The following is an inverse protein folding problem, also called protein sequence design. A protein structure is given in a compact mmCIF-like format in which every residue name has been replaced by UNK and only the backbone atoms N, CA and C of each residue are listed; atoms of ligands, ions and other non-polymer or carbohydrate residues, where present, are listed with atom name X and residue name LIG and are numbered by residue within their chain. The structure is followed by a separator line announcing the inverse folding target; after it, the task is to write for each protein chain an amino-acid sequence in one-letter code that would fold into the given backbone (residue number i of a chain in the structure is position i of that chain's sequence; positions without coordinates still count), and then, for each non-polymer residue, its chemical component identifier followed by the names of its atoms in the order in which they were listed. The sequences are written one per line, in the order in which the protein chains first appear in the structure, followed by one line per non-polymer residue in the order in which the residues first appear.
data_IF_997926855870
#
_entry.id   IF_997926855870
#
_cell.length_a   1.000
_cell.length_b   1.000
_cell.length_c   1.000
_cell.angle_alpha   90.00
_cell.angle_beta   90.00
_cell.angle_gamma   90.00
#
_symmetry.space_group_name_H-M   'P 1'
#
loop_
_entity.id
_entity.type
_entity.pdbx_description
1 polymer ?
#
# COMPACT_ATOMS: atom_id res chain seq x y z
N UNK A 1 26.34 -14.84 0.64
CA UNK A 1 25.51 -15.05 1.07
C UNK A 1 24.14 -16.10 0.97
N UNK A 2 24.73 -17.34 1.66
CA UNK A 2 23.97 -18.61 1.56
C UNK A 2 22.63 -18.25 2.70
N UNK A 3 21.37 -18.44 1.58
CA UNK A 3 20.16 -18.61 2.57
C UNK A 3 20.14 -19.90 3.22
N UNK A 4 19.62 -19.70 4.37
CA UNK A 4 19.50 -20.82 5.39
C UNK A 4 18.49 -21.98 4.73
N UNK A 5 18.62 -22.73 4.13
CA UNK A 5 17.66 -24.05 3.33
C UNK A 5 16.68 -24.53 4.56
N UNK A 6 15.44 -24.01 3.57
CA UNK A 6 14.65 -24.98 4.51
C UNK A 6 13.90 -24.82 5.40
N UNK A 7 12.63 -24.04 5.46
CA UNK A 7 12.35 -23.72 6.62
C UNK A 7 11.79 -24.91 7.08
N UNK A 8 11.67 -25.57 8.22
CA UNK A 8 10.88 -27.17 8.65
C UNK A 8 9.80 -26.87 8.53
N UNK A 9 9.68 -28.39 7.33
CA UNK A 9 8.27 -28.46 6.74
C UNK A 9 7.07 -28.93 7.92
N UNK A 10 5.81 -28.08 8.32
CA UNK A 10 4.85 -28.48 9.67
C UNK A 10 5.44 -30.13 9.81
N UNK A 11 6.10 -30.54 10.63
CA UNK A 11 5.94 -31.72 11.39
C UNK A 11 4.56 -32.15 12.21
N UNK A 12 3.92 -33.02 11.62
CA UNK A 12 3.05 -34.03 12.15
C UNK A 12 3.26 -33.58 13.49
N UNK A 13 1.55 -33.83 13.91
CA UNK A 13 1.22 -33.67 15.41
C UNK A 13 1.85 -33.17 16.61
N UNK A 14 1.73 -31.49 16.45
CA UNK A 14 2.22 -31.09 17.99
C UNK A 14 0.83 -31.69 18.59
N UNK A 15 -0.31 -32.18 18.74
CA UNK A 15 -1.23 -32.37 19.44
C UNK A 15 -1.10 -34.25 19.94
N UNK A 16 0.25 -34.72 19.39
CA UNK A 16 0.48 -35.94 19.78
C UNK A 16 0.59 -35.88 21.30
N UNK A 17 1.56 -35.03 21.78
CA UNK A 17 2.42 -35.02 23.12
C UNK A 17 1.20 -34.63 24.14
N UNK A 18 0.31 -33.33 23.43
CA UNK A 18 -0.93 -32.93 24.40
C UNK A 18 -1.70 -33.78 24.54
N UNK A 19 -2.03 -34.67 23.78
CA UNK A 19 -3.04 -35.67 23.77
C UNK A 19 -2.29 -36.60 24.52
N UNK A 20 -1.49 -37.36 24.10
CA UNK A 20 -0.89 -38.34 25.26
C UNK A 20 -0.71 -37.81 27.07
N UNK A 21 -0.49 -36.56 27.21
CA UNK A 21 -0.46 -35.91 28.44
C UNK A 21 -2.08 -35.67 28.86
N UNK A 22 -3.22 -35.50 28.52
CA UNK A 22 -4.14 -35.65 28.22
C UNK A 22 -4.82 -36.92 28.78
N UNK A 23 -4.27 -37.59 28.20
CA UNK A 23 -4.56 -39.58 28.18
C UNK A 23 -4.44 -39.61 29.73
N UNK A 24 -2.84 -39.61 29.63
CA UNK A 24 -2.09 -39.97 31.18
C UNK A 24 -2.94 -39.21 32.21
N UNK A 25 -2.94 -38.20 32.25
CA UNK A 25 -3.99 -37.34 33.14
C UNK A 25 -5.13 -38.20 33.58
N UNK A 26 -5.56 -38.00 32.74
CA UNK A 26 -7.32 -39.06 32.48
C UNK A 26 -7.01 -40.23 33.22
N UNK A 27 -6.42 -41.15 32.65
CA UNK A 27 -6.46 -42.48 33.28
C UNK A 27 -5.70 -42.53 34.73
N UNK A 28 -5.07 -41.25 35.05
CA UNK A 28 -4.53 -41.35 36.76
C UNK A 28 -5.86 -40.70 37.76
N UNK A 29 -6.42 -39.56 37.17
CA UNK A 29 -7.84 -39.20 37.45
C UNK A 29 -8.76 -40.00 37.74
N UNK A 30 -9.16 -40.67 36.87
CA UNK A 30 -9.99 -41.96 36.84
C UNK A 30 -9.45 -43.09 38.30
N UNK A 31 -8.25 -43.57 37.90
CA UNK A 31 -7.58 -44.48 39.12
C UNK A 31 -7.91 -44.09 40.81
N UNK A 32 -7.28 -42.47 40.81
CA UNK A 32 -7.11 -41.81 41.76
C UNK A 32 -9.29 -41.30 42.36
N UNK A 33 -9.38 -41.37 41.39
CA UNK A 33 -11.45 -41.39 41.72
C UNK A 33 -11.81 -42.70 42.33
N UNK A 34 -11.38 -43.79 42.02
CA UNK A 34 -11.71 -44.77 42.27
C UNK A 34 -11.40 -45.67 43.62
N UNK A 35 -10.18 -44.65 43.93
CA UNK A 35 -9.59 -45.49 44.84
C UNK A 35 -10.54 -44.38 46.07
N UNK A 36 -10.28 -43.33 46.21
CA UNK A 36 -10.92 -42.25 47.01
C UNK A 36 -12.27 -42.54 46.95
N UNK A 37 -13.25 -43.00 45.90
CA UNK A 37 -14.64 -43.71 46.13
C UNK A 37 -14.42 -44.71 47.56
N UNK A 38 -13.23 -45.94 46.62
CA UNK A 38 -13.45 -47.16 48.37
C UNK A 38 -13.50 -46.50 49.16
N UNK A 39 -12.33 -45.90 49.33
CA UNK A 39 -11.77 -45.39 51.02
C UNK A 39 -12.83 -44.43 51.58
N UNK A 40 -13.66 -43.73 50.55
CA UNK A 40 -15.12 -42.88 51.51
C UNK A 40 -16.13 -44.00 51.86
N UNK A 41 -16.41 -45.04 50.74
CA UNK A 41 -17.39 -45.73 50.99
C UNK A 41 -16.81 -46.89 52.35
N UNK A 42 -15.51 -47.03 52.51
CA UNK A 42 -15.49 -47.93 53.29
C UNK A 42 -15.57 -47.22 54.75
N UNK A 43 -15.40 -45.86 54.69
CA UNK A 43 -15.42 -45.07 56.00
C UNK A 43 -16.98 -45.02 56.34
N UNK A 44 -18.07 -44.78 55.47
CA UNK A 44 -19.32 -44.84 55.52
C UNK A 44 -20.37 -46.22 55.58
N UNK A 45 -18.89 -47.19 55.38
CA UNK A 45 -19.60 -48.30 55.35
C UNK A 45 -19.30 -49.61 57.01
N UNK A 46 -18.07 -48.26 57.50
CA UNK A 46 -17.42 -48.99 58.43
C UNK A 46 -16.65 -51.04 57.90
N UNK A 47 -16.58 -50.78 57.30
CA UNK A 47 -15.34 -51.74 56.13
C UNK A 47 -14.00 -51.22 56.71
N UNK A 48 -12.86 -52.22 56.46
CA UNK A 48 -11.58 -52.05 56.53
C UNK A 48 -11.61 -50.76 55.24
N UNK A 49 -10.24 -50.10 55.66
CA UNK A 49 -9.88 -48.75 54.10
C UNK A 49 -8.91 -49.87 53.29
N UNK A 50 -9.55 -49.80 51.49
CA UNK A 50 -8.33 -50.06 51.61
C UNK A 50 -6.92 -48.99 51.19
N UNK A 51 -5.98 -50.04 51.56
CA UNK A 51 -4.31 -49.04 51.80
C UNK A 51 -4.01 -48.13 50.91
N UNK A 52 -2.77 -48.24 50.61
CA UNK A 52 -2.56 -46.90 49.31
C UNK A 52 -2.67 -47.57 48.29
N UNK A 53 -2.86 -46.32 47.68
CA UNK A 53 -3.38 -46.31 45.96
C UNK A 53 -2.92 -47.46 44.91
N UNK A 54 -1.41 -47.71 45.29
CA UNK A 54 -0.83 -48.96 44.70
C UNK A 54 -1.72 -50.22 45.45
N UNK A 55 -1.51 -50.17 46.65
CA UNK A 55 -2.19 -51.72 47.05
C UNK A 55 -3.29 -51.89 46.29
N UNK A 56 -4.14 -50.72 46.45
CA UNK A 56 -5.94 -50.72 45.89
C UNK A 56 -5.83 -50.93 44.21
N UNK A 57 -4.74 -51.03 43.33
CA UNK A 57 -4.85 -50.77 42.22
C UNK A 57 -4.00 -52.37 42.11
N UNK A 58 -3.52 -52.81 42.36
CA UNK A 58 -2.86 -54.06 42.50
C UNK A 58 -4.27 -55.11 42.90
N UNK A 59 -4.96 -54.77 43.79
CA UNK A 59 -6.23 -55.46 43.73
C UNK A 59 -7.34 -55.59 43.28
N UNK A 60 -7.40 -54.20 42.34
CA UNK A 60 -8.70 -54.24 41.63
C UNK A 60 -8.35 -54.88 40.09
N UNK A 61 -6.89 -55.05 40.15
CA UNK A 61 -5.98 -55.85 39.07
C UNK A 61 -6.67 -57.23 39.11
N UNK A 62 -6.40 -57.97 40.23
CA UNK A 62 -6.55 -58.69 40.58
C UNK A 62 -8.08 -59.49 40.78
N UNK A 63 -9.18 -58.39 40.88
CA UNK A 63 -10.47 -58.73 40.85
C UNK A 63 -10.96 -58.55 42.51
N UNK A 64 -9.98 -58.66 43.64
CA UNK A 64 -10.41 -58.73 45.12
C UNK A 64 -10.76 -57.64 45.32
N UNK A 65 -11.47 -56.90 45.09
CA UNK A 65 -11.71 -55.29 45.16
C UNK A 65 -13.50 -55.55 45.65
N UNK A 66 -13.40 -55.85 47.21
CA UNK A 66 -15.38 -55.93 47.33
C UNK A 66 -15.92 -54.20 47.30
N UNK A 67 -16.89 -54.31 46.32
CA UNK A 67 -17.32 -53.30 46.54
C UNK A 67 -18.74 -52.67 47.27
N UNK A 68 -19.17 -52.18 48.31
CA UNK A 68 -20.10 -52.03 49.24
C UNK A 68 -20.88 -51.14 48.27
N UNK A 69 -22.32 -51.52 48.47
CA UNK A 69 -23.64 -50.55 47.14
C UNK A 69 -23.25 -48.81 47.55
N UNK A 70 -22.57 -48.48 48.60
CA UNK A 70 -23.12 -47.10 48.51
C UNK A 70 -21.49 -45.90 47.58
N UNK A 71 -20.26 -47.18 47.37
CA UNK A 71 -19.43 -46.83 46.32
C UNK A 71 -19.77 -46.40 44.85
N UNK A 72 -20.03 -47.02 44.38
CA UNK A 72 -21.04 -46.88 43.40
C UNK A 72 -21.53 -45.62 42.81
N UNK A 73 -22.23 -45.28 43.66
CA UNK A 73 -22.61 -43.57 43.80
C UNK A 73 -21.60 -42.70 43.76
N UNK A 74 -21.15 -43.02 44.69
CA UNK A 74 -19.41 -41.91 45.04
C UNK A 74 -18.60 -42.24 43.46
N UNK A 75 -18.55 -43.21 43.01
CA UNK A 75 -17.44 -43.59 41.61
C UNK A 75 -17.82 -42.76 40.63
N UNK A 76 -19.69 -42.80 40.43
CA UNK A 76 -20.09 -42.45 39.38
C UNK A 76 -20.59 -40.65 39.57
N UNK A 77 -20.71 -40.12 40.48
CA UNK A 77 -20.67 -38.81 41.06
C UNK A 77 -18.90 -38.36 40.54
N UNK A 78 -18.00 -38.72 40.78
CA UNK A 78 -16.90 -38.60 40.14
C UNK A 78 -16.57 -38.52 38.99
N UNK A 79 -17.28 -39.50 38.70
CA UNK A 79 -16.82 -39.56 37.18
C UNK A 79 -17.46 -38.69 36.08
N UNK A 80 -18.81 -38.72 36.59
CA UNK A 80 -19.57 -36.92 36.06
C UNK A 80 -18.58 -35.71 35.92
N UNK A 81 -18.17 -35.89 37.31
CA UNK A 81 -17.19 -34.03 37.70
C UNK A 81 -15.97 -34.37 36.94
N UNK A 82 -15.54 -35.68 36.40
CA UNK A 82 -14.12 -35.46 35.48
C UNK A 82 -14.74 -35.39 34.41
N UNK A 83 -15.87 -36.12 33.88
CA UNK A 83 -16.32 -35.84 32.42
C UNK A 83 -16.74 -34.39 32.24
N UNK A 84 -17.01 -33.65 33.11
CA UNK A 84 -17.53 -32.27 32.64
C UNK A 84 -16.32 -31.35 33.03
N UNK A 85 -15.25 -31.88 33.44
CA UNK A 85 -14.22 -31.06 33.76
C UNK A 85 -13.12 -31.03 32.61
N UNK A 86 -13.07 -32.51 31.72
CA UNK A 86 -12.91 -32.58 29.98
C UNK A 86 -13.23 -31.47 29.27
N UNK A 87 -14.89 -31.80 29.30
CA UNK A 87 -15.62 -31.24 28.21
C UNK A 87 -15.59 -30.01 28.57
N UNK A 88 -15.53 -29.21 29.60
CA UNK A 88 -15.38 -27.69 30.09
C UNK A 88 -13.54 -27.59 29.03
N UNK A 89 -12.63 -27.95 29.83
CA UNK A 89 -11.23 -27.78 28.85
C UNK A 89 -11.41 -27.98 27.83
N UNK A 90 -12.33 -29.18 26.99
CA UNK A 90 -12.24 -28.91 25.49
C UNK A 90 -12.66 -28.17 24.88
N UNK A 91 -13.96 -27.64 25.35
CA UNK A 91 -14.72 -26.34 25.05
C UNK A 91 -14.31 -25.07 25.21
N UNK A 92 -12.99 -24.41 26.10
CA UNK A 92 -12.35 -23.51 26.69
C UNK A 92 -11.00 -23.93 25.61
N UNK A 93 -10.32 -24.97 25.47
CA UNK A 93 -9.21 -24.97 24.30
C UNK A 93 -9.47 -24.66 22.85
N UNK A 94 -10.92 -25.20 22.42
CA UNK A 94 -11.43 -24.93 21.33
C UNK A 94 -12.38 -24.10 20.95
N UNK A 95 -12.40 -22.39 21.48
CA UNK A 95 -13.11 -20.94 21.98
C UNK A 95 -11.27 -20.56 21.80
N UNK A 96 -10.31 -20.81 22.54
CA UNK A 96 -9.22 -20.90 22.39
C UNK A 96 -8.62 -20.59 20.53
N UNK A 97 -8.70 -21.80 20.05
CA UNK A 97 -8.30 -22.30 18.78
C UNK A 97 -9.29 -21.54 17.80
N UNK A 98 -10.62 -21.37 18.00
CA UNK A 98 -11.12 -20.76 16.86
C UNK A 98 -10.79 -19.57 16.10
N UNK A 99 -10.55 -19.51 14.92
CA UNK A 99 -10.20 -18.01 13.98
C UNK A 99 -9.13 -18.06 13.65
N UNK A 100 -8.14 -19.08 14.38
CA UNK A 100 -6.42 -18.92 14.18
C UNK A 100 -6.12 -19.61 13.13
N UNK A 101 -5.58 -19.41 11.99
CA UNK A 101 -5.06 -19.58 10.33
C UNK A 101 -3.46 -20.31 10.74
N UNK A 102 -3.30 -20.96 9.72
CA UNK A 102 -2.05 -21.78 10.33
C UNK A 102 -0.96 -20.72 10.15
N UNK A 103 -0.53 -19.53 9.86
CA UNK A 103 -0.07 -18.48 9.76
C UNK A 103 -0.05 -17.75 11.55
N UNK A 104 -1.13 -18.30 12.25
CA UNK A 104 -0.87 -17.62 13.57
C UNK A 104 -0.31 -18.45 14.13
N UNK A 105 -0.13 -19.53 14.04
CA UNK A 105 1.08 -20.41 14.89
C UNK A 105 2.46 -20.06 14.99
N UNK A 106 3.01 -19.35 13.82
CA UNK A 106 4.19 -19.06 13.51
C UNK A 106 4.22 -17.10 14.51
N UNK A 107 2.93 -16.75 14.75
CA UNK A 107 3.18 -15.29 15.26
C UNK A 107 3.76 -15.18 16.23
N UNK A 108 4.01 -16.62 17.14
CA UNK A 108 4.94 -16.73 18.69
C UNK A 108 6.26 -16.06 18.39
N UNK A 109 6.75 -16.58 17.21
CA UNK A 109 8.57 -15.95 16.59
C UNK A 109 8.27 -14.93 15.99
N UNK A 110 7.73 -13.90 15.73
CA UNK A 110 7.41 -12.88 15.10
C UNK A 110 7.74 -11.21 16.22
N UNK A 111 7.42 -10.39 15.70
CA UNK A 111 7.87 -9.15 16.47
C UNK A 111 6.40 -8.99 18.25
N UNK A 112 7.33 -8.66 19.16
CA UNK A 112 6.87 -8.60 20.47
C UNK A 112 6.15 -7.31 20.14
N UNK A 113 5.10 -7.16 21.27
CA UNK A 113 4.38 -5.97 21.87
C UNK A 113 5.55 -4.96 21.77
N UNK A 114 6.53 -4.88 22.99
CA UNK A 114 7.92 -4.26 22.78
C UNK A 114 8.55 -3.49 21.67
N UNK A 115 8.39 -4.78 20.37
CA UNK A 115 9.33 -4.07 19.16
C UNK A 115 8.39 -3.22 18.82
N UNK A 116 6.91 -3.44 18.61
CA UNK A 116 5.90 -2.94 17.78
C UNK A 116 5.44 -1.75 18.39
N UNK A 117 5.83 -0.81 19.57
CA UNK A 117 5.70 -0.16 19.76
C UNK A 117 5.31 1.53 19.75
N UNK A 118 6.27 1.34 18.60
CA UNK A 118 6.08 2.78 17.54
C UNK A 118 5.22 2.74 17.50
N UNK A 119 4.96 1.30 16.27
CA UNK A 119 3.57 1.07 15.45
C UNK A 119 1.98 0.99 16.16
N UNK A 120 1.89 0.81 17.90
CA UNK A 120 0.85 0.64 18.40
C UNK A 120 0.39 1.73 18.58
N UNK A 121 -1.26 1.75 18.45
CA UNK A 121 -1.93 2.88 18.70
C UNK A 121 -1.11 4.04 19.56
N UNK A 122 -0.85 3.91 20.60
CA UNK A 122 -0.14 4.99 21.71
C UNK A 122 1.14 5.48 21.60
N UNK A 123 1.92 4.79 20.15
CA UNK A 123 3.16 5.16 19.84
C UNK A 123 2.50 6.12 18.34
N UNK A 124 2.06 5.34 17.95
CA UNK A 124 1.58 6.22 16.85
C UNK A 124 0.88 7.55 16.76
N UNK A 125 0.26 7.71 17.90
CA UNK A 125 -0.65 8.80 17.81
C UNK A 125 0.55 9.99 18.68
N UNK A 126 1.29 9.36 19.51
CA UNK A 126 2.24 10.24 20.15
C UNK A 126 3.36 10.58 18.97
N UNK A 127 3.67 10.05 17.80
CA UNK A 127 4.39 10.24 16.79
C UNK A 127 3.82 11.20 16.14
N UNK A 128 2.48 10.53 15.63
CA UNK A 128 1.17 11.82 14.52
C UNK A 128 1.91 13.69 15.46
N UNK A 129 1.19 13.47 16.66
CA UNK A 129 1.39 14.89 17.81
C UNK A 129 2.42 15.47 17.97
N UNK A 130 4.05 14.80 17.24
CA UNK A 130 5.11 15.36 17.50
C UNK A 130 5.00 15.73 15.89
N UNK A 131 4.21 15.42 15.05
CA UNK A 131 4.63 16.12 13.68
C UNK A 131 3.05 17.13 13.35
N UNK A 132 2.47 17.04 14.45
CA UNK A 132 1.52 18.17 13.79
C UNK A 132 0.07 17.71 13.40
N UNK A 133 0.09 16.11 13.59
CA UNK A 133 -0.61 15.64 12.08
C UNK A 133 -1.99 14.04 12.83
N UNK A 134 -1.69 14.95 14.28
CA UNK A 134 -2.41 14.02 15.09
C UNK A 134 -4.21 13.93 14.51
N UNK A 135 -4.81 15.41 13.78
CA UNK A 135 -6.04 15.02 13.69
C UNK A 135 -6.45 14.38 12.44
N UNK A 136 -5.26 13.86 11.67
CA UNK A 136 -5.63 13.27 10.05
C UNK A 136 -5.05 11.49 10.97
N UNK A 137 -5.24 11.53 12.25
CA UNK A 137 -5.14 9.76 12.76
C UNK A 137 -3.76 9.91 13.22
N UNK A 138 -3.54 8.36 13.11
CA UNK A 138 -2.53 7.83 14.01
C UNK A 138 -0.90 7.81 13.55
N UNK A 139 -1.36 7.81 11.88
CA UNK A 139 -0.39 7.23 10.99
C UNK A 139 -1.49 6.47 9.79
N UNK A 140 -0.41 5.77 8.40
CA UNK A 140 -0.63 5.21 7.21
C UNK A 140 -1.50 4.02 8.26
N UNK A 141 -2.07 2.96 7.82
CA UNK A 141 -3.03 1.95 8.42
C UNK A 141 -2.10 0.70 8.05
N UNK A 142 -1.18 0.00 8.65
CA UNK A 142 -0.35 -1.06 7.95
C UNK A 142 -0.76 -2.35 8.40
N UNK A 143 -1.97 -2.68 9.34
CA UNK A 143 -2.74 -3.96 9.64
C UNK A 143 -2.68 -4.19 11.23
N UNK A 144 -3.21 -5.53 11.72
CA UNK A 144 -3.45 -5.54 12.95
C UNK A 144 -2.30 -6.53 13.30
N UNK A 145 -1.85 -6.72 14.53
CA UNK A 145 -1.06 -7.68 15.29
C UNK A 145 -1.82 -8.90 15.25
N UNK A 146 -0.95 -10.09 14.54
CA UNK A 146 -1.86 -10.90 14.93
C UNK A 146 -1.72 -11.44 16.40
N UNK A 147 -0.59 -11.27 17.47
CA UNK A 147 -0.57 -11.80 18.75
C UNK A 147 -0.76 -11.09 19.56
N UNK A 148 -1.20 -9.91 19.33
CA UNK A 148 -1.80 -8.62 20.38
C UNK A 148 -3.46 -8.24 20.17
N UNK A 149 -3.74 -8.51 18.45
CA UNK A 149 -4.88 -8.17 17.95
C UNK A 149 -5.10 -6.41 17.90
N UNK A 150 -3.59 -5.60 18.26
CA UNK A 150 -3.53 -4.25 17.75
C UNK A 150 -3.32 -3.76 16.68
N UNK A 151 -4.25 -2.81 15.91
CA UNK A 151 -3.62 -2.43 15.22
C UNK A 151 -2.48 -1.43 14.90
N UNK A 152 -1.75 -1.00 13.80
CA UNK A 152 -0.76 -0.75 13.62
C UNK A 152 -0.81 -0.06 12.80
N UNK A 153 0.33 1.49 12.26
CA UNK A 153 0.40 2.15 12.08
C UNK A 153 2.04 2.84 11.84
N UNK A 154 2.05 3.10 10.33
CA UNK A 154 3.50 3.69 9.96
C UNK A 154 3.24 5.09 9.93
N UNK A 155 4.10 5.96 10.52
CA UNK A 155 4.47 7.10 10.55
C UNK A 155 3.95 8.40 9.46
N UNK A 156 3.22 8.87 9.09
CA UNK A 156 3.28 10.23 8.24
C UNK A 156 4.56 10.43 7.75
N UNK A 157 5.90 10.18 8.12
CA UNK A 157 6.76 10.16 7.35
C UNK A 157 7.18 9.23 6.67
N UNK A 158 6.82 8.50 6.77
CA UNK A 158 7.70 6.90 6.36
C UNK A 158 7.03 6.54 5.11
N UNK A 159 8.15 6.14 4.75
CA UNK A 159 7.89 5.13 2.67
C UNK A 159 7.39 3.55 3.49
N UNK A 160 6.73 2.88 2.57
CA UNK A 160 6.28 1.69 2.87
C UNK A 160 6.72 1.27 1.37
N UNK A 161 7.18 0.06 1.95
CA UNK A 161 7.97 -1.16 0.55
C UNK A 161 7.29 -2.58 0.98
N UNK A 162 6.14 -2.70 0.25
CA UNK A 162 5.32 -3.82 0.38
C UNK A 162 5.84 -4.85 -0.71
N UNK A 163 6.59 -5.95 -0.61
CA UNK A 163 7.14 -6.95 -1.21
C UNK A 163 6.40 -8.64 -1.02
N UNK A 164 5.24 -8.77 -1.67
CA UNK A 164 4.13 -9.31 -1.67
C UNK A 164 3.99 -10.40 -3.02
N UNK A 165 3.81 -11.31 -3.01
CA UNK A 165 3.54 -12.55 -4.35
C UNK A 165 2.09 -12.07 -5.16
N UNK A 166 1.85 -12.61 -6.01
CA UNK A 166 0.93 -12.45 -6.69
C UNK A 166 -0.50 -13.00 -5.54
N UNK A 167 -2.04 -12.24 -5.90
CA UNK A 167 -3.23 -12.37 -5.25
C UNK A 167 -2.79 -12.80 -3.50
N UNK A 168 -1.75 -12.45 -3.05
CA UNK A 168 -1.30 -12.06 -1.76
C UNK A 168 -2.02 -11.31 -1.14
N UNK A 169 -3.25 -10.62 -1.20
CA UNK A 169 -4.10 -9.45 -0.99
C UNK A 169 -3.23 -7.93 -0.62
N UNK A 170 -2.37 -7.74 -1.52
CA UNK A 170 -1.26 -6.49 -1.78
C UNK A 170 -2.87 -4.84 -1.47
N UNK A 171 -3.47 -4.84 -3.05
CA UNK A 171 -4.23 -4.25 -3.37
C UNK A 171 -5.54 -4.33 -1.82
N UNK A 172 -5.64 -5.44 -1.55
CA UNK A 172 -7.22 -5.43 -0.35
C UNK A 172 -6.94 -5.27 0.95
N UNK A 173 -5.31 -5.75 1.41
CA UNK A 173 -5.22 -5.61 2.56
C UNK A 173 -4.38 -4.77 2.71
N UNK A 174 -3.60 -3.66 2.12
CA UNK A 174 -2.35 -2.87 2.21
C UNK A 174 -3.10 -1.94 1.77
N UNK A 175 -3.11 -1.60 0.21
CA UNK A 175 -3.46 -0.25 -0.44
C UNK A 175 -5.07 0.33 -0.18
N UNK A 176 -6.24 -0.34 -0.23
CA UNK A 176 -7.68 -0.34 0.11
C UNK A 176 -7.64 0.51 1.69
N UNK A 177 -7.37 -0.09 2.43
CA UNK A 177 -7.25 0.07 3.67
C UNK A 177 -6.48 1.85 3.83
N UNK A 178 -5.15 1.84 3.40
CA UNK A 178 -4.44 3.34 3.20
C UNK A 178 -5.50 4.40 2.86
N UNK A 179 -5.64 3.74 1.67
CA UNK A 179 -6.82 4.84 0.51
C UNK A 179 -8.32 5.53 1.68
N UNK A 180 -8.60 4.50 1.75
CA UNK A 180 -10.10 4.56 2.31
C UNK A 180 -9.91 5.32 3.57
N UNK A 181 -9.12 4.99 4.74
CA UNK A 181 -9.13 5.70 5.95
C UNK A 181 -8.00 7.21 6.20
N UNK A 182 -7.55 7.59 4.96
CA UNK A 182 -6.46 8.64 5.09
C UNK A 182 -7.93 9.97 4.94
N UNK A 183 -7.34 10.73 5.83
CA UNK A 183 -8.42 12.11 6.05
C UNK A 183 -7.88 13.18 4.60
N UNK A 184 -6.71 13.06 4.48
CA UNK A 184 -6.22 14.39 3.14
C UNK A 184 -6.22 13.51 2.10
N UNK A 185 -5.31 14.33 1.01
CA UNK A 185 -5.53 13.76 -0.20
C UNK A 185 -4.73 12.51 -0.38
N UNK A 186 -5.37 12.62 -1.18
CA UNK A 186 -4.94 10.70 -1.65
C UNK A 186 -4.27 10.50 -3.56
N UNK A 187 -2.90 10.35 -3.48
CA UNK A 187 -2.78 9.93 -4.91
C UNK A 187 -2.54 8.46 -5.03
N UNK A 188 -3.52 7.68 -5.80
CA UNK A 188 -3.13 6.64 -6.10
C UNK A 188 -3.13 6.14 -7.84
N UNK A 189 -1.92 5.24 -7.93
CA UNK A 189 -1.18 4.64 -8.86
C UNK A 189 -1.70 3.37 -9.37
N UNK A 190 -2.15 2.93 -10.83
CA UNK A 190 -2.62 1.26 -10.71
C UNK A 190 -2.72 0.96 -12.33
N UNK A 191 -2.36 -0.06 -12.24
CA UNK A 191 -2.11 -1.27 -13.93
C UNK A 191 -3.33 -1.19 -13.72
N UNK A 192 -4.22 -1.75 -12.95
CA UNK A 192 -5.86 -2.24 -12.84
C UNK A 192 -7.11 -1.10 -12.29
N UNK A 193 -8.06 -1.81 -12.56
CA UNK A 193 -9.23 -0.83 -12.55
C UNK A 193 -9.89 -1.10 -10.83
N UNK A 194 -9.27 -2.06 -10.18
CA UNK A 194 -10.02 -2.64 -8.50
C UNK A 194 -9.39 -1.46 -7.75
N UNK A 195 -8.78 -1.24 -7.62
CA UNK A 195 -8.43 0.35 -6.61
C UNK A 195 -9.43 1.42 -6.97
N UNK A 196 -10.04 1.18 -8.22
CA UNK A 196 -11.16 2.40 -8.12
C UNK A 196 -12.57 1.72 -8.16
N UNK A 197 -12.65 0.67 -8.23
CA UNK A 197 -14.38 0.50 -8.32
C UNK A 197 -14.27 0.18 -6.47
N UNK A 198 -13.49 -0.12 -5.52
CA UNK A 198 -13.44 -0.68 -4.57
C UNK A 198 -13.41 0.62 -3.57
N UNK A 199 -12.65 1.78 -3.70
CA UNK A 199 -12.58 2.90 -2.82
C UNK A 199 -13.17 4.64 -3.71
N UNK A 200 -13.29 4.63 -4.66
CA UNK A 200 -14.16 5.41 -4.93
C UNK A 200 -15.47 5.80 -4.39
N UNK A 201 -16.27 4.86 -4.34
CA UNK A 201 -17.43 4.86 -3.35
C UNK A 201 -17.00 5.82 -1.61
N UNK A 202 -16.12 4.98 -1.11
CA UNK A 202 -15.64 5.45 0.59
C UNK A 202 -15.43 6.59 0.25
N UNK A 203 -14.20 6.96 -1.01
CA UNK A 203 -13.42 8.49 -1.16
C UNK A 203 -14.38 9.26 -1.73
N UNK A 204 -15.65 9.55 -2.72
CA UNK A 204 -16.40 10.47 -3.00
C UNK A 204 -17.43 10.90 -1.72
N UNK A 205 -17.22 10.50 -0.44
CA UNK A 205 -18.06 10.87 0.75
C UNK A 205 -16.89 11.70 1.57
N UNK A 206 -15.78 12.02 1.24
CA UNK A 206 -14.21 12.78 2.05
C UNK A 206 -14.11 14.08 1.10
N UNK A 207 -14.32 13.64 -0.12
CA UNK A 207 -13.86 14.92 -1.55
C UNK A 207 -14.24 14.57 -2.87
N UNK A 208 -13.81 15.84 -3.59
CA UNK A 208 -13.28 15.23 -5.20
C UNK A 208 -12.91 13.72 -5.53
N UNK A 209 -13.58 13.14 -6.49
CA UNK A 209 -12.92 11.86 -7.27
C UNK A 209 -12.32 12.48 -8.70
N UNK A 210 -11.27 12.00 -8.95
CA UNK A 210 -10.27 12.51 -10.29
C UNK A 210 -9.46 11.19 -10.60
N UNK A 211 -10.31 10.61 -11.70
CA UNK A 211 -10.07 9.78 -12.40
C UNK A 211 -9.24 9.48 -13.65
N UNK A 212 -7.65 9.68 -13.87
CA UNK A 212 -7.24 9.90 -15.65
C UNK A 212 -7.43 8.35 -16.00
N UNK A 213 -8.33 7.98 -16.85
CA UNK A 213 -8.39 6.87 -18.23
C UNK A 213 -8.01 7.18 -18.79
N UNK A 214 -6.94 7.66 -19.59
CA UNK A 214 -6.80 7.87 -20.66
C UNK A 214 -6.35 6.34 -21.96
N UNK A 215 -6.46 5.19 -21.20
CA UNK A 215 -6.64 4.27 -21.78
C UNK A 215 -7.90 3.27 -22.07
N UNK A 216 -8.76 3.79 -21.32
CA UNK A 216 -9.85 3.29 -21.29
C UNK A 216 -10.17 2.01 -20.17
N UNK A 217 -9.47 2.09 -19.46
CA UNK A 217 -9.00 0.68 -18.48
C UNK A 217 -10.48 0.40 -17.52
N UNK A 218 -11.08 1.67 -17.22
CA UNK A 218 -12.65 1.72 -16.74
C UNK A 218 -13.37 2.48 -17.33
N UNK A 219 -13.14 2.74 -18.32
CA UNK A 219 -14.59 3.41 -19.24
C UNK A 219 -14.73 4.75 -19.02
N UNK A 220 -14.00 5.95 -18.02
CA UNK A 220 -14.30 7.08 -17.96
C UNK A 220 -14.09 8.09 -18.58
N UNK A 221 -14.75 8.52 -19.24
CA UNK A 221 -14.83 10.12 -19.84
C UNK A 221 -13.80 10.84 -19.20
N UNK A 222 -13.19 12.14 -20.43
CA UNK A 222 -12.37 12.98 -19.82
C UNK A 222 -13.39 14.25 -19.76
N UNK A 223 -14.13 14.06 -17.95
CA UNK A 223 -14.77 14.99 -17.69
C UNK A 223 -13.86 16.14 -16.88
N UNK A 224 -12.70 16.12 -17.33
CA UNK A 224 -11.89 17.48 -16.28
C UNK A 224 -10.88 16.76 -17.24
N UNK A 225 -9.68 17.96 -17.18
CA UNK A 225 -8.40 18.02 -17.73
C UNK A 225 -7.35 18.44 -16.72
N UNK A 226 -5.94 18.93 -17.13
CA UNK A 226 -4.87 19.05 -16.32
C UNK A 226 -4.00 19.50 -18.02
N UNK A 227 -3.46 20.77 -17.68
CA UNK A 227 -2.54 21.35 -18.21
C UNK A 227 -1.00 21.06 -17.76
N UNK A 228 -0.25 20.11 -18.50
CA UNK A 228 0.79 19.94 -17.78
C UNK A 228 1.82 21.07 -17.70
N UNK A 229 1.53 21.67 -18.67
CA UNK A 229 2.36 23.49 -19.20
C UNK A 229 2.19 24.19 -17.61
N UNK A 230 1.29 23.54 -16.99
CA UNK A 230 1.44 24.58 -15.66
C UNK A 230 1.91 24.20 -14.18
N UNK A 231 2.73 23.38 -14.70
CA UNK A 231 3.85 22.42 -14.22
C UNK A 231 5.16 23.83 -14.17
N UNK A 232 5.16 24.58 -15.39
CA UNK A 232 6.44 25.06 -15.69
C UNK A 232 5.78 26.69 -15.53
N UNK A 233 7.11 27.18 -14.59
CA UNK A 233 7.19 28.76 -13.88
C UNK A 233 8.77 28.81 -14.20
N UNK A 234 9.40 27.94 -14.36
CA UNK A 234 10.54 28.46 -14.95
C UNK A 234 11.55 27.38 -15.86
N UNK A 235 13.05 27.96 -16.22
CA UNK A 235 14.25 26.62 -16.96
C UNK A 235 14.16 25.82 -16.53
N UNK A 236 13.90 25.61 -14.68
CA UNK A 236 14.40 24.15 -13.98
C UNK A 236 13.25 23.29 -14.04
N UNK A 237 11.82 23.82 -14.01
CA UNK A 237 11.21 23.60 -14.00
C UNK A 237 10.61 22.73 -15.68
N UNK A 238 11.04 23.37 -16.65
CA UNK A 238 11.15 22.96 -18.22
C UNK A 238 11.56 21.91 -18.37
N UNK A 239 13.03 21.97 -17.67
CA UNK A 239 14.59 20.87 -17.71
C UNK A 239 13.72 19.38 -16.98
N UNK A 240 13.29 20.07 -16.11
CA UNK A 240 12.11 18.44 -15.01
C UNK A 240 11.41 17.92 -16.24
N UNK A 241 10.83 18.26 -16.53
CA UNK A 241 9.56 18.37 -17.41
C UNK A 241 9.99 17.27 -18.45
N UNK A 242 11.00 17.99 -19.22
CA UNK A 242 11.68 17.27 -20.27
C UNK A 242 12.36 16.22 -20.28
N UNK A 243 12.99 16.11 -18.77
CA UNK A 243 13.66 14.99 -18.53
C UNK A 243 12.32 13.89 -18.14
N UNK A 244 11.70 13.94 -17.42
CA UNK A 244 10.52 13.04 -17.36
C UNK A 244 10.50 12.35 -18.88
N UNK A 245 9.64 13.10 -19.51
CA UNK A 245 9.45 13.22 -20.88
C UNK A 245 10.58 12.18 -21.69
N UNK A 246 11.67 12.65 -21.68
CA UNK A 246 12.29 11.58 -22.33
C UNK A 246 12.98 10.25 -21.56
N UNK A 247 12.43 10.07 -19.97
CA UNK A 247 12.80 9.20 -19.70
C UNK A 247 11.53 8.02 -19.82
N UNK A 248 10.10 8.65 -20.07
CA UNK A 248 9.03 7.97 -20.37
C UNK A 248 9.27 7.20 -21.95
N UNK A 249 10.08 8.22 -23.20
CA UNK A 249 9.80 7.22 -24.04
C UNK A 249 11.09 6.68 -24.14
N UNK A 250 12.35 6.66 -23.51
CA UNK A 250 13.34 5.48 -23.95
C UNK A 250 12.90 4.50 -22.61
N UNK A 251 13.63 3.40 -23.96
CA UNK A 251 13.87 2.22 -22.97
C UNK A 251 15.09 2.26 -22.18
N UNK A 252 15.39 1.34 -21.12
CA UNK A 252 16.85 1.19 -20.37
C UNK A 252 17.57 0.83 -21.37
N UNK A 253 18.56 1.31 -21.97
CA UNK A 253 19.48 0.38 -22.67
C UNK A 253 19.80 1.24 -23.86
N UNK A 254 18.87 1.48 -24.86
CA UNK A 254 18.71 2.34 -26.37
C UNK A 254 20.43 3.47 -26.01
N UNK A 255 20.82 3.13 -26.85
CA UNK A 255 22.30 4.31 -27.19
C UNK A 255 21.91 5.54 -27.99
N UNK A 256 21.75 6.42 -27.45
CA UNK A 256 21.42 7.73 -28.58
C UNK A 256 23.05 8.18 -28.79
N UNK A 257 23.11 9.02 -29.73
CA UNK A 257 24.24 9.89 -29.73
C UNK A 257 24.29 11.16 -28.87
N UNK A 258 25.32 11.31 -27.95
CA UNK A 258 25.27 11.86 -26.45
C UNK A 258 25.31 13.91 -27.51
N UNK A 259 25.91 14.11 -28.52
CA UNK A 259 25.55 15.20 -28.75
C UNK A 259 24.33 16.20 -29.45
N UNK A 260 23.37 15.02 -30.27
CA UNK A 260 22.20 14.82 -30.47
C UNK A 260 20.86 14.94 -29.58
N UNK A 261 20.74 13.90 -28.32
CA UNK A 261 20.46 13.81 -27.18
C UNK A 261 20.51 15.19 -26.85
N UNK A 262 21.71 15.67 -26.30
CA UNK A 262 22.06 16.93 -25.38
C UNK A 262 21.27 18.56 -25.88
N UNK A 263 21.72 18.73 -27.28
CA UNK A 263 20.74 19.43 -28.15
C UNK A 263 19.13 19.48 -28.07
N UNK A 264 18.61 17.77 -28.54
CA UNK A 264 17.54 18.04 -28.82
C UNK A 264 16.49 18.37 -27.19
N UNK A 265 17.13 17.81 -25.75
CA UNK A 265 16.77 18.05 -24.51
C UNK A 265 16.68 19.18 -24.42
N UNK A 266 17.46 20.21 -25.40
CA UNK A 266 17.74 21.64 -24.62
C UNK A 266 16.36 22.65 -25.50
N UNK A 267 16.36 21.77 -26.96
CA UNK A 267 15.55 21.99 -28.45
C UNK A 267 13.98 22.09 -26.80
N UNK A 268 13.70 20.94 -26.93
CA UNK A 268 12.55 20.28 -26.75
C UNK A 268 11.75 21.57 -25.30
N UNK A 269 13.29 21.42 -24.42
CA UNK A 269 12.80 22.27 -22.96
C UNK A 269 12.15 23.74 -23.15
N UNK A 270 13.26 24.19 -24.32
CA UNK A 270 13.08 25.37 -24.73
C UNK A 270 11.46 25.81 -25.37
N UNK A 271 11.56 24.82 -25.70
CA UNK A 271 10.13 25.13 -26.33
C UNK A 271 8.42 25.05 -25.21
N UNK A 272 8.68 24.22 -24.78
CA UNK A 272 8.07 23.89 -23.75
C UNK A 272 8.05 24.60 -22.35
N UNK A 273 8.95 25.55 -22.05
CA UNK A 273 8.82 26.94 -21.79
C UNK A 273 8.45 27.83 -22.59
N UNK A 274 8.42 28.23 -24.44
CA UNK A 274 8.02 29.08 -24.69
C UNK A 274 6.03 28.32 -24.27
N UNK A 275 6.17 27.54 -24.29
CA UNK A 275 4.56 26.96 -24.39
C UNK A 275 4.02 27.79 -23.48
N UNK A 276 4.73 27.34 -22.06
CA UNK A 276 4.41 27.75 -20.93
C UNK A 276 3.68 29.39 -20.72
N UNK A 277 5.02 29.67 -20.64
CA UNK A 277 5.02 31.19 -20.79
C UNK A 277 3.79 32.26 -21.90
N UNK A 278 3.89 31.50 -23.27
CA UNK A 278 2.98 32.05 -23.82
C UNK A 278 1.47 31.68 -23.96
N UNK A 279 1.18 31.07 -23.06
CA UNK A 279 -0.32 30.75 -23.05
C UNK A 279 -0.69 29.46 -24.02
N UNK A 280 0.24 28.89 -24.53
CA UNK A 280 -0.11 28.20 -25.72
C UNK A 280 -0.42 26.27 -25.15
N UNK A 281 -0.86 25.63 -25.68
CA UNK A 281 -1.41 24.25 -25.39
C UNK A 281 0.20 23.80 -25.78
N UNK A 282 0.35 22.07 -25.08
CA UNK A 282 1.10 21.76 -25.10
C UNK A 282 1.24 20.69 -26.70
N UNK A 283 0.74 20.58 -27.47
CA UNK A 283 0.14 20.32 -28.81
C UNK A 283 1.08 21.21 -29.53
N UNK A 284 1.23 22.50 -29.40
CA UNK A 284 2.14 23.57 -30.04
C UNK A 284 3.44 23.07 -30.45
N UNK A 285 3.76 22.61 -29.16
CA UNK A 285 5.52 21.95 -29.13
C UNK A 285 5.84 21.19 -29.99
N UNK A 286 4.93 20.07 -30.22
CA UNK A 286 4.53 19.09 -31.01
C UNK A 286 4.90 19.47 -32.47
N UNK A 287 3.76 20.47 -33.30
CA UNK A 287 3.81 21.18 -33.90
C UNK A 287 5.22 21.91 -34.49
N UNK A 288 5.48 23.31 -33.27
CA UNK A 288 6.93 23.48 -33.87
C UNK A 288 8.09 22.66 -33.71
N UNK A 289 8.39 21.30 -33.39
CA UNK A 289 9.36 20.36 -33.77
C UNK A 289 8.96 20.19 -35.38
N UNK A 290 8.15 19.71 -35.42
CA UNK A 290 7.59 18.84 -36.87
C UNK A 290 8.46 20.32 -38.10
N UNK A 291 7.66 21.57 -37.62
CA UNK A 291 7.86 22.82 -38.30
C UNK A 291 9.01 23.34 -37.97
N UNK A 292 10.75 22.88 -38.18
CA UNK A 292 11.49 23.51 -37.97
C UNK A 292 11.95 24.96 -38.09
N UNK A 293 10.69 25.45 -38.74
CA UNK A 293 11.14 26.99 -39.44
C UNK A 293 10.42 27.67 -38.54
N UNK A 294 9.83 27.23 -38.24
CA UNK A 294 8.63 28.36 -36.95
C UNK A 294 9.16 29.00 -35.78
N UNK A 295 9.24 30.44 -36.13
CA UNK A 295 9.72 31.40 -35.34
C UNK A 295 9.14 31.53 -33.86
N UNK A 296 7.62 31.09 -34.14
CA UNK A 296 6.89 30.85 -32.73
C UNK A 296 7.24 31.40 -31.36
N UNK A 297 7.70 30.07 -31.00
CA UNK A 297 8.24 29.45 -30.10
C UNK A 297 9.34 30.46 -29.49
N UNK A 298 10.53 30.67 -30.26
CA UNK A 298 11.48 31.78 -30.00
C UNK A 298 10.62 33.35 -29.84
N UNK A 299 9.66 33.53 -30.42
CA UNK A 299 9.37 34.97 -30.20
C UNK A 299 8.77 34.73 -28.97
N UNK A 300 7.73 34.41 -28.67
CA UNK A 300 7.64 33.79 -27.35
C UNK A 300 8.50 33.82 -25.98
N UNK A 301 10.01 33.76 -25.95
CA UNK A 301 10.36 33.50 -25.08
C UNK A 301 10.95 34.90 -25.47
N UNK A 302 11.65 35.45 -26.39
CA UNK A 302 11.72 36.86 -26.30
C UNK A 302 10.94 37.70 -25.94
N UNK A 303 9.13 38.31 -26.27
CA UNK A 303 8.46 38.90 -25.61
C UNK A 303 8.08 38.94 -23.87
N UNK A 304 8.50 37.08 -23.41
CA UNK A 304 8.37 36.72 -21.58
C UNK A 304 9.74 37.46 -21.06
N UNK A 305 10.86 37.62 -22.19
CA UNK A 305 11.88 38.02 -21.84
C UNK A 305 12.99 36.76 -21.13
N UNK A 306 12.52 35.33 -21.72
CA UNK A 306 13.05 34.46 -21.34
C UNK A 306 14.76 34.41 -22.51
N UNK A 307 15.44 35.80 -22.70
CA UNK A 307 16.65 35.87 -23.25
C UNK A 307 17.51 34.75 -23.05
N UNK A 308 17.72 34.01 -22.36
CA UNK A 308 19.00 33.26 -22.09
C UNK A 308 18.62 31.85 -23.29
N UNK A 309 17.28 31.45 -22.71
CA UNK A 309 16.63 30.34 -23.76
C UNK A 309 16.56 30.78 -25.09
N UNK A 310 15.86 31.96 -25.51
CA UNK A 310 15.99 32.51 -26.85
C UNK A 310 17.22 32.48 -27.38
N UNK A 311 18.29 32.52 -26.67
CA UNK A 311 19.59 32.54 -27.17
C UNK A 311 19.92 31.02 -27.82
N UNK A 312 19.81 30.07 -26.93
CA UNK A 312 20.30 28.38 -26.76
C UNK A 312 19.27 27.88 -28.49
N UNK A 313 17.99 28.33 -28.50
CA UNK A 313 17.39 27.66 -29.16
C UNK A 313 17.15 28.22 -30.84
N UNK A 314 17.17 29.79 -30.61
CA UNK A 314 17.44 30.48 -31.95
C UNK A 314 19.47 29.50 -32.34
N UNK A 315 20.30 29.40 -31.48
CA UNK A 315 21.65 28.44 -32.10
C UNK A 315 20.80 27.39 -32.45
N UNK A 316 20.09 26.56 -32.31
CA UNK A 316 19.65 25.57 -32.48
C UNK A 316 18.85 25.64 -33.96
N UNK A 317 17.71 26.63 -33.77
CA UNK A 317 17.43 26.80 -35.20
C UNK A 317 18.64 27.29 -36.48
N UNK A 318 19.80 28.07 -36.11
CA UNK A 318 20.42 28.41 -36.79
C UNK A 318 21.43 27.12 -37.23
N UNK A 319 21.44 26.24 -37.00
CA UNK A 319 22.44 25.13 -37.30
C UNK A 319 22.04 24.62 -38.82
N UNK A 320 23.40 24.08 -39.57
CA UNK A 320 22.98 23.61 -40.53
C UNK A 320 21.92 22.92 -40.81
N UNK A 321 21.20 22.61 -42.00
CA UNK A 321 20.07 21.80 -42.21
C UNK A 321 20.28 20.26 -41.75
N UNK A 322 21.04 19.43 -41.98
CA UNK A 322 21.69 18.40 -41.42
C UNK A 322 21.36 18.24 -40.17
N UNK A 323 22.15 19.10 -39.60
CA UNK A 323 22.66 19.24 -37.98
C UNK A 323 20.82 19.65 -37.03
N UNK A 324 20.13 20.11 -37.76
CA UNK A 324 19.32 20.33 -36.96
C UNK A 324 18.16 19.08 -37.13
N UNK A 325 18.33 19.05 -38.73
CA UNK A 325 17.34 17.57 -38.43
C UNK A 325 17.52 16.75 -37.76
N UNK A 326 19.44 16.04 -37.51
CA UNK A 326 18.80 15.52 -36.40
C UNK A 326 18.96 15.85 -35.05
N UNK A 327 18.98 16.96 -34.42
CA UNK A 327 18.29 17.55 -33.60
C UNK A 327 17.09 17.52 -32.93
N UNK A 328 16.13 18.01 -33.74
CA UNK A 328 15.15 17.82 -33.91
C UNK A 328 14.29 16.55 -33.77
N UNK A 329 15.01 15.96 -34.90
CA UNK A 329 14.78 14.12 -35.19
C UNK A 329 14.71 13.21 -33.82
N UNK A 330 15.66 13.76 -32.94
CA UNK A 330 16.17 13.58 -31.70
C UNK A 330 15.14 13.47 -30.29
N UNK A 331 14.08 15.10 -30.61
CA UNK A 331 13.52 15.12 -29.43
C UNK A 331 12.08 15.13 -30.27
N UNK A 332 11.82 14.07 -31.50
CA UNK A 332 10.29 14.18 -31.66
C UNK A 332 9.91 13.25 -31.43
N UNK A 333 10.72 11.85 -31.14
CA UNK A 333 10.18 10.81 -30.13
C UNK A 333 9.56 11.08 -28.64
N UNK A 334 10.04 11.72 -27.90
CA UNK A 334 9.95 11.95 -26.28
C UNK A 334 8.81 12.51 -26.41
N UNK A 335 7.84 13.11 -27.38
CA UNK A 335 6.92 14.15 -27.58
C UNK A 335 5.96 13.26 -28.72
N UNK A 336 6.09 12.63 -29.13
CA UNK A 336 5.06 11.71 -30.41
C UNK A 336 4.03 11.47 -29.59
N UNK A 337 3.73 10.91 -28.65
CA UNK A 337 2.47 10.39 -27.93
C UNK A 337 1.79 11.64 -27.82
N UNK A 338 1.50 12.65 -28.14
CA UNK A 338 0.60 14.23 -28.46
C UNK A 338 0.02 13.69 -29.72
N UNK A 339 0.20 12.85 -30.26
CA UNK A 339 -0.05 12.26 -31.80
C UNK A 339 -1.39 11.87 -31.33
N UNK A 340 -1.68 10.97 -30.18
CA UNK A 340 -3.19 10.39 -29.57
C UNK A 340 -3.95 11.26 -28.97
N UNK A 341 -5.09 11.04 -30.34
CA UNK A 341 -6.14 12.23 -29.78
C UNK A 341 -7.25 11.59 -28.67
N UNK A 342 -6.98 10.03 -28.40
CA UNK A 342 -7.52 10.19 -27.27
C UNK A 342 -7.19 10.52 -25.79
N UNK A 343 -5.29 11.26 -25.82
CA UNK A 343 -5.25 12.03 -24.54
C UNK A 343 -5.17 13.41 -24.91
N UNK A 344 -5.42 13.84 -26.25
CA UNK A 344 -5.48 15.48 -26.11
C UNK A 344 -6.72 15.60 -24.83
N UNK A 345 -8.05 15.14 -24.59
CA UNK A 345 -9.04 15.98 -24.18
C UNK A 345 -8.55 15.89 -22.40
N UNK A 346 -7.95 15.10 -22.28
CA UNK A 346 -7.22 15.17 -20.73
C UNK A 346 -6.35 16.24 -20.31
N UNK A 347 -5.44 16.90 -21.66
CA UNK A 347 -4.50 17.73 -21.06
C UNK A 347 -4.55 18.91 -21.98
N UNK A 348 -5.23 18.99 -22.92
CA UNK A 348 -5.99 20.59 -23.17
C UNK A 348 -7.40 20.90 -22.98
N UNK A 349 -8.02 21.82 -23.26
CA UNK A 349 -8.98 22.64 -23.39
C UNK A 349 -9.53 22.56 -24.03
N UNK A 350 -10.85 22.30 -24.62
CA UNK A 350 -11.73 21.65 -25.84
C UNK A 350 -11.97 23.37 -26.54
N UNK A 351 -11.64 23.89 -25.79
CA UNK A 351 -11.88 25.25 -26.35
C UNK A 351 -12.56 26.28 -25.52
N UNK A 352 -13.21 27.62 -25.85
CA UNK A 352 -13.28 28.25 -24.94
C UNK A 352 -14.59 28.32 -24.25
N UNK A 353 -15.70 27.02 -24.91
CA UNK A 353 -16.97 26.91 -24.33
C UNK A 353 -16.41 25.24 -23.19
N UNK A 354 -15.51 25.40 -23.00
CA UNK A 354 -15.29 24.28 -21.80
C UNK A 354 -15.39 23.98 -20.76
N UNK A 355 -16.23 23.45 -20.99
CA UNK A 355 -16.64 23.64 -18.47
C UNK A 355 -16.51 22.53 -18.06
N UNK A 356 -15.69 21.87 -18.60
CA UNK A 356 -14.83 20.63 -17.64
C UNK A 356 -13.63 21.57 -16.81
N UNK A 357 -13.45 20.87 -15.22
CA UNK A 357 -12.62 21.70 -14.38
C UNK A 357 -11.71 21.02 -14.84
N UNK A 358 -10.48 22.07 -14.45
CA UNK A 358 -8.92 21.75 -14.55
C UNK A 358 -8.62 21.44 -13.35
N UNK A 359 -8.02 20.61 -13.26
CA UNK A 359 -7.24 19.71 -12.00
C UNK A 359 -6.29 20.81 -12.02
N UNK A 360 -5.84 21.31 -10.66
CA UNK A 360 -4.84 21.81 -9.89
C UNK A 360 -3.89 21.06 -8.80
N UNK A 361 -3.47 20.94 -9.09
CA UNK A 361 -2.10 20.15 -8.02
C UNK A 361 -2.15 20.73 -6.56
N UNK A 362 -2.25 22.16 -6.69
CA UNK A 362 -1.85 23.02 -5.68
C UNK A 362 -3.14 22.70 -4.88
N UNK A 363 -4.37 23.22 -5.28
CA UNK A 363 -5.60 23.05 -4.51
C UNK A 363 -5.72 21.80 -4.19
N UNK A 364 -5.32 20.74 -4.91
CA UNK A 364 -5.34 18.93 -4.32
C UNK A 364 -4.48 18.88 -3.06
N UNK A 365 -3.36 19.60 -3.42
CA UNK A 365 -2.03 19.15 -2.06
C UNK A 365 -3.14 19.42 -0.72
N UNK A 366 -3.68 20.63 -0.96
CA UNK A 366 -4.41 20.99 0.59
C UNK A 366 -5.90 20.71 0.47
N UNK A 367 -6.59 19.67 -0.23
CA UNK A 367 -8.14 19.37 0.01
C UNK A 367 -8.28 17.81 0.37
N UNK A 368 -9.20 17.71 0.42
CA UNK A 368 -9.76 15.80 0.86
C UNK A 368 -9.57 14.59 -0.21
N UNK A 369 -9.41 15.27 -1.56
CA UNK A 369 -9.85 14.48 -2.82
C UNK A 369 -9.04 13.55 -2.52
N UNK A 370 -9.30 12.70 -4.31
CA UNK A 370 -8.26 11.74 -4.19
C UNK A 370 -8.18 11.41 -6.14
N UNK A 371 -7.56 11.40 -6.34
CA UNK A 371 -6.37 11.14 -7.98
C UNK A 371 -6.40 9.61 -7.92
N UNK A 372 -7.10 8.90 -9.17
CA UNK A 372 -6.23 7.36 -9.43
C UNK A 372 -6.13 8.07 -11.08
N UNK A 373 -4.58 7.96 -10.78
CA UNK A 373 -3.92 7.57 -11.95
C UNK A 373 -4.07 6.18 -12.92
N UNK A 374 -4.58 5.95 -13.77
CA UNK A 374 -5.19 4.17 -14.17
C UNK A 374 -3.82 4.29 -15.36
N UNK A 375 -3.22 3.09 -15.66
CA UNK A 375 -2.55 3.00 -16.83
C UNK A 375 -1.66 1.57 -16.53
N UNK A 376 -1.69 1.23 -18.06
CA UNK A 376 -1.06 -0.33 -18.56
C UNK A 376 0.41 0.10 -17.99
N UNK A 377 1.64 -0.99 -17.90
CA UNK A 377 2.49 -1.03 -17.87
C UNK A 377 3.55 -1.40 -19.30
N UNK A 378 4.25 -0.49 -19.47
CA UNK A 378 4.86 -0.69 -20.91
C UNK A 378 4.91 0.80 -21.47
N UNK A 379 5.43 1.14 -22.70
CA UNK A 379 5.50 2.26 -23.18
C UNK A 379 4.07 2.86 -23.70
N UNK A 380 4.21 4.10 -23.68
CA UNK A 380 2.79 4.33 -24.39
C UNK A 380 2.52 5.74 -23.94
N UNK A 381 1.62 6.55 -24.22
CA UNK A 381 1.06 8.32 -24.29
C UNK A 381 0.82 7.94 -23.18
N UNK A 382 -0.04 7.15 -22.12
CA UNK A 382 -0.53 7.12 -20.54
C UNK A 382 0.71 7.59 -19.83
N UNK A 383 1.64 6.40 -20.10
CA UNK A 383 3.09 6.64 -19.23
C UNK A 383 3.48 8.31 -19.10
N UNK A 384 3.77 8.96 -20.27
CA UNK A 384 3.95 10.13 -19.96
C UNK A 384 3.47 11.10 -18.92
N UNK A 385 2.28 11.18 -19.03
CA UNK A 385 1.05 11.97 -18.63
C UNK A 385 0.96 11.69 -16.84
N UNK A 386 0.64 9.98 -16.69
CA UNK A 386 0.59 9.54 -15.94
C UNK A 386 1.99 10.03 -14.85
N UNK A 387 3.12 9.84 -15.32
CA UNK A 387 4.45 10.45 -14.65
C UNK A 387 4.51 12.46 -14.32
N UNK A 388 3.97 12.62 -15.31
CA UNK A 388 3.81 13.89 -15.43
C UNK A 388 3.19 14.48 -14.83
N UNK A 389 1.69 13.91 -14.44
CA UNK A 389 0.46 14.52 -13.48
C UNK A 389 1.17 13.96 -11.71
N UNK A 390 1.67 13.11 -11.84
CA UNK A 390 2.33 12.02 -10.37
C UNK A 390 3.52 13.16 -10.08
N UNK A 391 4.12 14.05 -10.58
CA UNK A 391 5.15 14.62 -10.29
C UNK A 391 4.74 15.68 -9.83
N UNK A 392 4.02 16.44 -10.75
CA UNK A 392 3.22 17.52 -10.69
C UNK A 392 2.67 17.93 -9.22
N UNK A 393 1.71 16.81 -8.87
CA UNK A 393 1.28 16.29 -7.38
C UNK A 393 2.25 16.61 -6.76
N UNK A 394 2.86 15.61 -6.71
CA UNK A 394 4.00 15.62 -5.61
C UNK A 394 4.44 16.96 -5.30
N UNK A 395 5.59 17.36 -6.53
CA UNK A 395 6.29 18.96 -6.14
C UNK A 395 5.07 20.42 -5.37
N UNK A 396 3.68 19.99 -5.62
CA UNK A 396 2.81 20.83 -5.44
C UNK A 396 2.55 20.77 -3.78
N UNK A 397 2.98 19.88 -3.89
CA UNK A 397 2.66 18.93 -2.10
C UNK A 397 3.53 19.34 -1.17
N UNK A 398 4.78 19.21 -1.65
CA UNK A 398 6.16 19.77 -1.76
C UNK A 398 6.24 21.43 -1.36
N UNK A 399 5.90 21.84 -2.33
CA UNK A 399 5.88 23.35 -2.67
C UNK A 399 4.98 23.78 -1.34
N UNK A 400 4.06 23.48 -1.46
CA UNK A 400 2.96 24.26 -0.53
C UNK A 400 3.33 24.09 1.00
N UNK A 401 3.97 22.70 1.39
CA UNK A 401 4.46 21.89 2.78
C UNK A 401 5.52 23.47 2.88
N UNK A 402 5.99 23.37 1.73
CA UNK A 402 7.69 24.60 2.10
C UNK A 402 6.88 25.96 3.26
N UNK A 403 5.91 25.75 2.67
CA UNK A 403 5.40 27.41 2.88
C UNK A 403 4.62 27.47 4.21
N UNK A 404 4.48 26.21 4.76
CA UNK A 404 3.34 25.76 5.80
C UNK A 404 4.76 25.74 7.25
N UNK A 405 3.69 25.70 8.42
CA UNK A 405 4.70 25.75 9.89
C UNK A 405 5.16 23.78 9.92
N UNK A 406 6.74 24.31 10.64
CA UNK A 406 7.07 23.06 10.21
C UNK A 406 7.79 22.11 8.81
N UNK A 407 7.02 22.71 7.61
CA UNK A 407 7.89 22.34 6.70
C UNK A 407 6.98 21.39 5.90
N UNK A 408 5.77 20.94 6.69
CA UNK A 408 4.84 20.09 5.74
C UNK A 408 3.66 20.41 5.70
N UNK A 409 2.55 19.72 5.04
CA UNK A 409 1.20 19.93 4.99
C UNK A 409 0.46 19.72 6.45
N UNK A 410 -0.59 20.53 6.26
CA UNK A 410 -1.46 20.22 7.22
C UNK A 410 -2.28 19.32 7.18
N UNK A 411 -2.59 18.52 6.84
CA UNK A 411 -2.93 17.45 6.27
C UNK A 411 -2.00 16.59 5.51
N UNK A 412 -1.65 15.35 6.03
CA UNK A 412 -0.64 14.67 5.44
C UNK A 412 -1.51 13.69 3.87
N UNK A 413 -0.43 14.20 2.98
CA UNK A 413 -0.95 13.87 1.62
C UNK A 413 -0.64 11.97 1.48
N UNK A 414 -1.08 11.19 1.09
CA UNK A 414 -0.89 9.75 0.73
C UNK A 414 -0.63 9.50 -0.54
N UNK A 415 0.58 8.77 -1.06
CA UNK A 415 0.31 8.28 -1.94
C UNK A 415 1.05 6.86 -2.42
N UNK A 416 0.10 6.70 -2.78
CA UNK A 416 0.08 4.64 -3.15
C UNK A 416 0.13 3.93 -4.47
#
# INVERSE_FOLDING_TARGET
MRLPNRLPEPGTNELGPIAFLAATVFAAGVVGAAWLAAVMGAAIGGHASPGGVSTFFASALSGDVQWAGGESAILAGLGVVLAAAVVGGLLVAGRMTKGRTRVDFKAKFMATAADMALLAPNGAQRDAERLGSAHAGPGVPLGTSVRTGLPLHVSWEWVQLSIMGPRAGKTTCVCMPQIIQTKGPVLATSNKRDIVDISRGPRSMQGLVWVHDVQGLIGEPANWWWNPLSYITNVETADELTDLLISSATDSGSKQDAYFASAGRQVLSAMLLAAAVGGRPITDVLTWLYDVKDETPLLLLKEHKQTFTATVLNGSMSLTEKQRDGVYGTARPWIDFLRNETLQPWITSQGPNDLRPQFDPTAFATSTDTIYLISREGAGSARAMTGALTMATLKAAENVASHQAGGRLSTPMVAV
#
